data_IF_353481464557
#
_entry.id   IF_353481464557
#
_cell.length_a   1.000
_cell.length_b   1.000
_cell.length_c   1.000
_cell.angle_alpha   90.00
_cell.angle_beta   90.00
_cell.angle_gamma   90.00
#
_symmetry.space_group_name_H-M   'P 1'
#
loop_
_entity.id
_entity.type
_entity.pdbx_description
1 polymer ?
#
# COMPACT_ATOMS: atom_id res chain seq x y z
N UNK A 1 -19.27 -2.92 -3.33
CA UNK A 1 -18.26 -1.61 -3.43
C UNK A 1 -16.69 -2.13 -3.70
N UNK A 2 -16.58 -1.51 -4.67
CA UNK A 2 -15.49 -1.06 -5.31
C UNK A 2 -14.28 -0.32 -4.51
N UNK A 3 -13.06 -1.60 -4.11
CA UNK A 3 -11.74 -0.75 -3.55
C UNK A 3 -11.22 -0.24 -4.67
N UNK A 4 -10.47 1.03 -4.02
CA UNK A 4 -9.55 1.95 -4.62
C UNK A 4 -8.44 2.36 -4.25
N UNK A 5 -7.16 1.44 -4.71
CA UNK A 5 -5.47 1.53 -4.04
C UNK A 5 -5.61 3.46 -5.18
N UNK A 6 -4.87 3.99 -3.90
CA UNK A 6 -4.10 5.72 -4.53
C UNK A 6 -3.01 5.69 -4.37
N UNK A 7 -2.05 5.37 -5.21
CA UNK A 7 -0.54 5.30 -4.76
C UNK A 7 -0.31 6.57 -5.93
N UNK A 8 0.96 7.34 -4.95
CA UNK A 8 1.40 8.49 -5.31
C UNK A 8 2.86 7.78 -6.01
N UNK A 9 3.52 7.70 -7.01
CA UNK A 9 4.46 7.66 -7.71
C UNK A 9 5.37 8.82 -8.48
N UNK A 10 6.32 9.08 -7.50
CA UNK A 10 6.86 10.29 -8.14
C UNK A 10 6.02 11.59 -8.77
N UNK A 11 5.18 12.21 -7.74
CA UNK A 11 4.28 12.88 -8.32
C UNK A 11 4.89 14.40 -7.00
N UNK A 12 5.34 15.64 -7.80
CA UNK A 12 5.72 16.98 -7.76
C UNK A 12 4.57 17.62 -7.46
N UNK A 13 4.20 18.33 -6.16
CA UNK A 13 3.16 18.47 -5.86
C UNK A 13 2.74 18.96 -4.23
N UNK A 14 2.24 19.28 -3.75
CA UNK A 14 1.37 19.10 -2.26
C UNK A 14 0.74 18.03 -1.79
N UNK A 15 1.70 16.96 -0.88
CA UNK A 15 1.12 16.32 -0.28
C UNK A 15 1.06 16.15 1.14
N UNK A 16 0.29 15.22 1.96
CA UNK A 16 0.23 14.70 3.33
C UNK A 16 1.57 14.42 3.63
N UNK A 17 3.11 14.24 2.60
CA UNK A 17 4.12 13.69 2.78
C UNK A 17 5.16 14.88 2.48
N UNK A 18 6.08 15.41 3.40
CA UNK A 18 7.39 16.30 3.46
C UNK A 18 8.48 15.20 3.44
N UNK A 19 9.92 15.35 2.33
CA UNK A 19 10.53 15.04 2.09
C UNK A 19 11.83 15.98 1.29
N UNK A 20 12.61 16.59 1.73
CA UNK A 20 13.66 16.76 0.76
C UNK A 20 13.32 16.66 -0.99
N UNK A 21 13.64 15.62 -1.71
CA UNK A 21 12.93 15.30 -2.73
C UNK A 21 11.87 15.53 -3.64
N UNK A 22 11.08 15.91 -2.59
CA UNK A 22 9.77 15.90 -2.97
C UNK A 22 9.71 17.41 -3.51
N UNK A 23 10.41 18.33 -2.95
CA UNK A 23 10.87 19.94 -3.14
C UNK A 23 11.42 20.39 -4.48
N UNK A 24 12.04 19.48 -4.99
CA UNK A 24 13.00 19.99 -6.08
C UNK A 24 12.77 18.35 -7.29
N UNK A 25 12.38 19.05 -8.54
CA UNK A 25 12.09 18.48 -9.30
C UNK A 25 13.33 17.60 -10.07
N UNK A 26 14.07 18.03 -10.18
CA UNK A 26 15.60 17.39 -10.96
C UNK A 26 16.05 16.21 -9.77
N UNK A 27 15.88 16.39 -8.22
CA UNK A 27 15.93 15.09 -7.47
C UNK A 27 15.14 14.40 -7.39
N UNK A 28 13.52 14.73 -7.49
CA UNK A 28 12.84 14.07 -7.44
C UNK A 28 12.69 13.03 -8.82
N UNK A 29 13.13 13.78 -10.54
CA UNK A 29 13.02 12.70 -11.40
C UNK A 29 14.59 12.22 -11.73
N UNK A 30 15.64 12.26 -10.56
CA UNK A 30 16.15 11.80 -11.10
C UNK A 30 16.74 10.30 -11.55
N UNK A 31 17.19 9.56 -12.76
CA UNK A 31 17.25 8.66 -13.40
C UNK A 31 17.47 7.03 -12.28
N UNK A 32 18.44 7.39 -11.49
CA UNK A 32 18.84 6.27 -10.74
C UNK A 32 17.68 6.01 -9.30
N UNK A 33 17.25 7.41 -8.97
CA UNK A 33 15.86 7.46 -7.94
C UNK A 33 14.78 6.69 -8.46
N UNK A 34 14.75 7.47 -9.90
CA UNK A 34 13.16 6.44 -10.51
C UNK A 34 13.43 5.05 -11.33
N UNK A 35 15.04 4.45 -11.02
CA UNK A 35 15.25 3.48 -11.26
C UNK A 35 14.52 2.61 -9.99
N UNK A 36 15.26 2.97 -8.97
CA UNK A 36 15.05 2.38 -7.66
C UNK A 36 13.80 2.03 -7.35
N UNK A 37 12.85 3.16 -7.24
CA UNK A 37 11.17 3.60 -7.13
C UNK A 37 10.52 2.62 -7.99
N UNK A 38 10.63 2.40 -9.37
CA UNK A 38 10.31 1.27 -9.99
C UNK A 38 10.22 0.04 -9.45
N UNK A 39 11.42 -0.04 -9.49
CA UNK A 39 12.30 -1.33 -8.77
C UNK A 39 11.33 -2.03 -7.61
N UNK A 40 11.16 -1.19 -6.85
CA UNK A 40 10.24 -1.36 -5.01
C UNK A 40 8.63 -1.76 -5.63
N UNK A 41 8.51 -0.85 -6.35
CA UNK A 41 6.96 -0.80 -6.90
C UNK A 41 6.62 -2.07 -7.81
N UNK A 42 7.61 -2.30 -8.31
CA UNK A 42 7.15 -3.70 -9.12
C UNK A 42 7.59 -5.01 -8.14
N UNK A 43 8.38 -5.10 -7.13
CA UNK A 43 8.44 -5.94 -6.35
C UNK A 43 7.83 -6.10 -5.28
N UNK A 44 7.49 -5.03 -4.93
CA UNK A 44 6.85 -5.02 -3.42
C UNK A 44 5.42 -4.84 -3.61
N UNK A 45 4.96 -3.30 -4.18
CA UNK A 45 3.37 -3.00 -4.41
C UNK A 45 2.97 -3.65 -5.38
N UNK A 46 3.05 -3.80 -6.83
CA UNK A 46 2.71 -4.29 -7.82
C UNK A 46 2.35 -5.95 -7.45
N UNK A 47 3.21 -6.96 -7.18
CA UNK A 47 3.28 -7.90 -6.61
C UNK A 47 2.34 -8.23 -5.43
N UNK A 48 2.32 -7.55 -4.88
CA UNK A 48 0.95 -7.64 -3.69
C UNK A 48 -0.36 -7.89 -4.08
N UNK A 49 -0.12 -6.47 -5.08
CA UNK A 49 -1.77 -6.66 -5.87
C UNK A 49 -1.91 -7.53 -6.73
N UNK A 50 -0.74 -8.08 -7.37
CA UNK A 50 -1.30 -9.10 -8.40
C UNK A 50 -1.42 -10.06 -7.62
N UNK A 51 -1.37 -10.74 -6.71
CA UNK A 51 -1.89 -11.26 -5.59
C UNK A 51 -3.31 -11.51 -4.87
N UNK A 52 -3.92 -10.51 -5.00
CA UNK A 52 -5.25 -10.07 -4.50
C UNK A 52 -6.13 -11.22 -4.68
N UNK A 53 -6.88 -12.24 -3.48
CA UNK A 53 -7.64 -13.01 -4.28
C UNK A 53 -8.97 -12.16 -4.51
N UNK A 54 -9.85 -11.89 -4.24
CA UNK A 54 -10.62 -10.69 -4.42
C UNK A 54 -9.86 -9.45 -6.26
N UNK A 55 -10.17 -9.79 -7.14
CA UNK A 55 -9.76 -8.69 -7.79
C UNK A 55 -10.40 -7.80 -8.27
N UNK A 56 -11.20 -7.39 -7.80
CA UNK A 56 -12.53 -6.12 -7.95
C UNK A 56 -12.10 -5.10 -7.10
N UNK A 57 -10.81 -4.66 -7.57
CA UNK A 57 -10.29 -3.26 -7.08
C UNK A 57 -9.66 -2.67 -8.30
N UNK A 58 -9.43 -1.42 -8.40
CA UNK A 58 -8.50 -0.29 -8.84
C UNK A 58 -7.51 -0.01 -8.48
N UNK A 59 -6.81 0.55 -8.95
CA UNK A 59 -5.12 1.16 -8.51
C UNK A 59 -5.15 2.29 -9.29
N UNK A 60 -5.09 3.35 -8.85
CA UNK A 60 -5.31 4.30 -8.84
C UNK A 60 -3.52 5.26 -8.70
N UNK A 61 -2.90 5.37 -9.95
CA UNK A 61 -0.99 5.59 -9.73
C UNK A 61 -1.35 7.02 -10.15
N UNK A 62 -1.08 8.25 -9.38
CA UNK A 62 -0.67 9.46 -9.91
C UNK A 62 0.38 10.07 -9.98
N UNK A 63 1.50 10.54 -10.78
CA UNK A 63 2.56 10.47 -11.22
C UNK A 63 3.02 11.97 -11.76
N UNK A 64 3.81 12.35 -12.04
CA UNK A 64 3.83 14.39 -12.14
C UNK A 64 3.89 13.91 -14.27
N UNK A 65 3.18 15.26 -14.69
CA UNK A 65 3.24 15.34 -16.09
C UNK A 65 4.74 16.11 -16.56
N UNK A 66 5.48 16.32 -15.74
CA UNK A 66 7.05 16.58 -15.45
C UNK A 66 7.93 15.51 -15.44
N UNK A 67 7.85 14.17 -15.00
CA UNK A 67 8.84 13.42 -15.04
C UNK A 67 9.03 12.77 -16.99
N UNK A 68 10.01 12.51 -17.02
CA UNK A 68 10.49 12.17 -18.41
C UNK A 68 9.89 11.47 -19.04
N UNK A 69 9.36 11.67 -20.45
CA UNK A 69 8.29 10.79 -21.16
C UNK A 69 9.17 8.90 -21.17
N UNK A 70 9.87 8.65 -21.59
CA UNK A 70 10.54 7.43 -21.17
C UNK A 70 9.97 7.06 -19.64
N UNK A 71 10.14 7.46 -18.52
CA UNK A 71 9.69 7.08 -17.40
C UNK A 71 8.21 7.04 -17.39
N UNK A 72 7.75 7.92 -17.89
CA UNK A 72 5.89 7.77 -18.17
C UNK A 72 5.63 6.53 -18.49
N UNK A 73 6.26 6.52 -20.03
CA UNK A 73 6.12 5.37 -21.11
C UNK A 73 6.59 3.78 -19.98
N UNK A 74 7.38 3.46 -19.46
CA UNK A 74 7.93 2.61 -18.32
C UNK A 74 7.20 2.42 -17.38
N UNK A 75 6.65 3.49 -16.46
CA UNK A 75 5.11 3.19 -15.45
C UNK A 75 4.31 2.62 -16.09
N UNK A 76 4.14 2.89 -17.25
CA UNK A 76 2.57 2.65 -17.48
C UNK A 76 2.14 1.46 -18.30
N UNK A 77 3.66 0.91 -19.22
CA UNK A 77 3.80 -0.65 -19.32
C UNK A 77 3.65 -1.70 -18.07
N UNK A 78 4.72 -1.06 -17.58
CA UNK A 78 4.50 -1.80 -16.17
C UNK A 78 3.63 -2.33 -15.16
N UNK A 79 2.98 -1.30 -15.47
CA UNK A 79 1.29 -0.85 -14.67
C UNK A 79 0.32 -2.01 -15.35
N UNK A 80 0.29 -1.67 -16.54
CA UNK A 80 -0.53 -2.50 -17.75
C UNK A 80 -0.51 -4.09 -17.62
N UNK A 81 1.06 -4.39 -17.68
CA UNK A 81 1.47 -5.81 -18.11
C UNK A 81 0.93 -6.51 -16.63
N UNK A 82 1.57 -6.00 -15.67
CA UNK A 82 1.40 -6.63 -14.43
C UNK A 82 -0.24 -6.44 -14.13
N UNK A 83 -0.95 -5.48 -14.12
CA UNK A 83 -2.21 -5.72 -13.27
C UNK A 83 -3.71 -5.79 -14.52
N UNK A 84 -3.13 -5.01 -15.75
CA UNK A 84 -4.25 -5.34 -17.31
C UNK A 84 -4.70 -3.74 -16.63
N UNK A 85 -5.31 -3.12 -18.02
CA UNK A 85 -5.50 -1.71 -18.25
C UNK A 85 -7.19 -1.66 -17.89
N UNK A 86 -8.04 -2.89 -17.02
CA UNK A 86 -8.92 -2.72 -16.37
C UNK A 86 -9.54 -2.63 -14.89
N UNK A 87 -7.82 -2.86 -14.32
CA UNK A 87 -7.59 -2.69 -12.92
C UNK A 87 -6.59 -1.86 -12.49
N UNK A 88 -6.04 -0.68 -13.45
CA UNK A 88 -5.02 0.13 -13.45
C UNK A 88 -5.01 1.35 -13.97
N UNK A 89 -5.34 2.31 -13.04
CA UNK A 89 -5.35 3.85 -14.03
C UNK A 89 -4.06 5.09 -13.46
N UNK A 90 -3.74 5.38 -14.49
CA UNK A 90 -2.46 6.15 -14.44
C UNK A 90 -2.86 7.58 -14.70
N UNK A 91 -2.12 8.46 -13.97
CA UNK A 91 -2.85 9.84 -13.83
C UNK A 91 -1.40 10.54 -13.92
N UNK A 92 -1.07 11.36 -15.16
CA UNK A 92 -0.14 12.26 -15.13
C UNK A 92 -0.88 13.84 -15.02
N UNK A 93 -0.30 14.47 -14.18
CA UNK A 93 -0.95 15.81 -13.43
C UNK A 93 0.33 16.57 -13.40
N UNK A 94 0.12 18.15 -13.37
CA UNK A 94 0.96 18.87 -13.84
C UNK A 94 0.83 19.06 -11.85
N UNK A 95 2.15 20.05 -11.28
CA UNK A 95 1.58 20.44 -9.83
C UNK A 95 0.66 20.62 -9.32
N UNK A 96 0.33 20.05 -8.11
CA UNK A 96 -0.66 20.76 -7.40
C UNK A 96 -0.95 19.89 -6.14
N UNK A 97 -2.29 19.43 -5.54
CA UNK A 97 -2.67 19.04 -4.18
C UNK A 97 -3.03 17.31 -4.46
N UNK A 98 -1.92 16.24 -4.62
CA UNK A 98 -2.32 14.96 -4.47
C UNK A 98 -3.60 14.44 -4.12
N UNK A 99 -4.12 14.72 -2.91
CA UNK A 99 -5.50 14.53 -2.47
C UNK A 99 -6.65 15.05 -2.58
N UNK A 100 -6.24 16.06 -3.41
CA UNK A 100 -7.51 17.18 -4.39
C UNK A 100 -7.89 16.00 -5.39
N UNK A 101 -6.70 15.77 -6.25
CA UNK A 101 -6.45 15.15 -7.57
C UNK A 101 -7.41 13.69 -7.31
N UNK A 102 -6.65 12.94 -6.28
CA UNK A 102 -7.28 11.82 -5.87
C UNK A 102 -8.89 11.72 -5.95
N UNK A 103 -9.00 12.25 -4.78
CA UNK A 103 -10.68 12.75 -4.07
C UNK A 103 -11.26 13.04 -5.53
N UNK A 104 -11.07 14.33 -6.12
CA UNK A 104 -11.70 14.63 -7.49
C UNK A 104 -12.01 13.32 -8.57
N UNK A 105 -11.07 12.78 -8.49
CA UNK A 105 -11.21 11.69 -9.90
C UNK A 105 -11.97 10.57 -9.64
N UNK A 106 -11.81 9.98 -7.86
CA UNK A 106 -12.72 9.30 -7.74
C UNK A 106 -14.28 9.75 -7.52
N UNK A 107 -14.96 10.90 -7.14
CA UNK A 107 -15.84 11.41 -7.36
C UNK A 107 -16.84 11.42 -8.68
N UNK A 108 -15.80 11.79 -9.45
CA UNK A 108 -15.70 11.52 -11.09
C UNK A 108 -15.96 10.10 -11.47
N UNK A 109 -15.51 9.24 -11.30
CA UNK A 109 -14.94 8.05 -12.03
C UNK A 109 -16.71 6.97 -11.00
N UNK A 110 -16.51 7.28 -9.95
CA UNK A 110 -17.63 6.34 -8.66
C UNK A 110 -19.17 7.10 -8.74
N UNK A 111 -19.43 8.22 -9.46
CA UNK A 111 -20.39 8.53 -9.08
C UNK A 111 -21.56 8.18 -8.90
N UNK A 112 -22.47 8.32 -7.53
CA UNK A 112 -23.24 7.66 -6.83
C UNK A 112 -22.80 6.33 -6.19
N UNK A 113 -22.08 5.88 -6.15
CA UNK A 113 -21.33 4.53 -5.88
C UNK A 113 -20.62 4.75 -4.37
N UNK A 114 -20.88 4.07 -3.38
CA UNK A 114 -19.80 3.81 -2.18
C UNK A 114 -18.13 2.93 -2.93
N UNK A 115 -17.39 3.75 -2.34
CA UNK A 115 -16.08 3.55 -2.36
C UNK A 115 -15.48 2.61 -1.08
N UNK A 116 -14.04 2.08 -1.21
CA UNK A 116 -13.20 2.26 -0.42
C UNK A 116 -11.76 2.52 -0.93
N UNK A 117 -11.30 3.61 0.00
CA UNK A 117 -10.27 4.36 -0.66
C UNK A 117 -8.92 4.21 0.62
N UNK A 118 -7.78 3.35 -0.12
CA UNK A 118 -6.59 3.02 0.31
C UNK A 118 -5.57 3.31 0.26
N UNK A 119 -4.83 4.29 0.80
CA UNK A 119 -3.52 4.54 0.44
C UNK A 119 -2.78 3.86 0.36
N UNK A 120 -1.53 3.25 -0.68
CA UNK A 120 -0.80 2.44 -0.89
C UNK A 120 0.55 3.10 -1.47
N UNK A 121 1.77 3.21 -0.73
CA UNK A 121 2.84 3.84 -1.48
C UNK A 121 3.62 2.92 -1.78
N UNK A 122 4.56 3.33 -3.15
CA UNK A 122 4.79 2.79 -4.33
C UNK A 122 5.69 1.50 -3.75
N UNK A 123 6.23 1.76 -2.57
CA UNK A 123 7.10 0.42 -1.56
C UNK A 123 6.86 -0.42 -0.47
N UNK A 124 5.33 -0.10 -0.58
CA UNK A 124 4.41 -0.81 0.51
C UNK A 124 3.86 -1.80 -0.02
N UNK A 125 3.12 -3.21 0.34
CA UNK A 125 3.05 -3.63 0.43
C UNK A 125 1.47 -4.20 1.46
N UNK A 126 0.14 -5.05 0.54
CA UNK A 126 -1.00 -5.18 1.12
C UNK A 126 -1.21 -6.88 1.25
N UNK A 127 -1.52 -7.87 2.58
CA UNK A 127 -2.03 -9.13 2.19
C UNK A 127 -3.01 -9.51 0.97
N UNK A 128 -2.54 -11.08 0.84
CA UNK A 128 -3.58 -11.58 -0.75
C UNK A 128 -4.91 -11.36 -0.45
N UNK A 129 -5.19 -11.13 0.54
CA UNK A 129 -6.85 -11.44 1.03
C UNK A 129 -7.24 -9.88 1.91
N UNK A 130 -6.35 -8.77 1.67
CA UNK A 130 -7.02 -7.20 1.71
C UNK A 130 -7.91 -7.27 1.41
N UNK A 131 -8.58 -6.91 0.10
CA UNK A 131 -9.45 -6.46 -0.59
C UNK A 131 -10.37 -7.22 -0.38
N UNK A 132 -10.67 -8.50 -0.09
CA UNK A 132 -11.85 -9.56 0.75
C UNK A 132 -12.26 -8.65 2.10
N UNK A 133 -10.97 -8.73 2.54
CA UNK A 133 -11.13 -8.28 4.08
C UNK A 133 -11.77 -6.35 4.46
N UNK A 134 -11.05 -5.53 3.51
CA UNK A 134 -11.98 -4.37 3.21
C UNK A 134 -13.34 -4.06 2.64
N UNK A 135 -13.93 -4.91 2.06
CA UNK A 135 -15.16 -5.29 1.43
C UNK A 135 -15.88 -5.83 2.83
N UNK A 136 -15.11 -6.82 3.66
CA UNK A 136 -15.99 -7.99 4.48
C UNK A 136 -16.37 -6.96 5.51
N UNK A 137 -14.68 -6.39 6.17
CA UNK A 137 -15.61 -5.25 7.92
C UNK A 137 -16.12 -4.05 7.00
N UNK A 138 -16.15 -3.54 5.65
CA UNK A 138 -16.65 -2.33 4.99
C UNK A 138 -18.64 -2.33 4.86
N UNK A 139 -18.62 -3.65 5.00
CA UNK A 139 -19.95 -4.10 4.88
C UNK A 139 -21.28 -3.95 6.25
N UNK A 140 -20.01 -4.24 7.28
CA UNK A 140 -20.53 -4.27 8.09
C UNK A 140 -20.39 -2.80 8.88
N UNK A 141 -19.25 -2.60 9.02
CA UNK A 141 -19.53 -0.75 9.11
C UNK A 141 -20.18 -0.08 8.36
N UNK A 142 -20.95 -0.32 7.39
CA UNK A 142 -21.65 0.55 6.62
C UNK A 142 -23.21 0.84 6.94
N UNK A 143 -23.33 -0.60 7.92
CA UNK A 143 -24.67 -1.17 8.27
C UNK A 143 -24.63 -0.32 10.05
N UNK A 144 -23.95 0.25 10.39
CA UNK A 144 -23.42 0.51 11.87
C UNK A 144 -24.63 1.73 12.11
N UNK A 145 -25.78 1.54 12.82
CA UNK A 145 -26.56 2.39 13.26
C UNK A 145 -26.89 3.76 14.29
N UNK A 146 -25.50 3.26 15.31
CA UNK A 146 -24.78 4.25 15.84
C UNK A 146 -23.43 5.45 14.78
N UNK A 147 -23.41 5.19 13.96
CA UNK A 147 -22.63 5.75 12.90
C UNK A 147 -23.28 7.16 12.51
N UNK A 148 -23.24 8.80 12.69
CA UNK A 148 -24.14 9.70 12.27
C UNK A 148 -22.97 9.82 11.04
N UNK A 149 -22.12 9.32 10.44
CA UNK A 149 -21.84 10.18 9.62
C UNK A 149 -21.82 9.37 8.46
N UNK A 150 -22.23 9.97 6.55
CA UNK A 150 -21.93 8.92 5.63
C UNK A 150 -20.93 8.10 5.24
N UNK A 151 -19.64 7.86 6.21
CA UNK A 151 -17.90 7.52 6.05
C UNK A 151 -18.06 6.84 7.43
N UNK A 152 -16.88 5.42 7.17
CA UNK A 152 -16.05 5.37 8.30
C UNK A 152 -14.51 4.73 8.23
N UNK A 153 -13.80 4.53 8.67
CA UNK A 153 -12.55 4.31 8.69
C UNK A 153 -12.53 2.82 9.34
N UNK A 154 -11.81 2.16 8.88
CA UNK A 154 -11.07 0.82 8.97
C UNK A 154 -9.95 0.82 9.31
N UNK A 155 -9.24 0.92 10.18
CA UNK A 155 -7.89 0.42 10.55
C UNK A 155 -7.76 -1.34 10.78
N UNK A 156 -7.08 -1.86 9.76
CA UNK A 156 -5.93 -2.80 10.15
C UNK A 156 -4.10 -2.60 10.87
N UNK A 157 -4.11 -2.60 12.11
CA UNK A 157 -3.03 -2.22 12.49
C UNK A 157 -1.99 -3.20 12.24
N UNK A 158 -2.26 -4.50 12.15
CA UNK A 158 -1.24 -5.51 12.40
C UNK A 158 -0.15 -5.57 10.79
N UNK A 159 0.69 -6.11 10.70
CA UNK A 159 1.20 -5.92 9.33
C UNK A 159 3.05 -6.34 10.10
N UNK A 160 3.92 -6.37 8.94
CA UNK A 160 5.50 -6.61 9.55
C UNK A 160 5.99 -4.95 8.71
N UNK A 161 7.12 -5.08 9.41
CA UNK A 161 8.63 -3.99 8.92
C UNK A 161 8.92 -4.83 7.73
N UNK A 162 9.46 -4.23 6.43
CA UNK A 162 10.25 -4.62 5.37
C UNK A 162 11.40 -4.12 5.33
N UNK A 163 12.00 -5.12 5.46
CA UNK A 163 13.66 -4.33 5.42
C UNK A 163 14.47 -4.56 4.04
N UNK A 164 14.52 -3.00 2.79
CA UNK A 164 15.40 -3.92 2.42
C UNK A 164 16.83 -2.92 2.23
N UNK A 165 17.79 -3.68 2.23
CA UNK A 165 19.17 -3.35 2.40
C UNK A 165 19.96 -3.77 1.13
N UNK A 166 20.75 -2.90 0.90
CA UNK A 166 21.33 -3.05 -0.77
C UNK A 166 20.47 -3.27 -1.71
N UNK A 167 18.87 -2.94 -1.88
CA UNK A 167 18.47 -2.95 -2.80
C UNK A 167 17.74 -4.29 -2.86
N UNK A 168 17.63 -5.32 -1.84
CA UNK A 168 17.28 -6.72 -1.88
C UNK A 168 16.42 -6.38 -0.20
N UNK A 169 15.66 -7.41 -0.44
CA UNK A 169 14.65 -7.69 0.93
C UNK A 169 15.59 -8.15 1.90
N UNK A 170 15.57 -8.05 2.74
CA UNK A 170 16.65 -8.64 3.57
C UNK A 170 16.32 -9.32 5.10
N UNK A 171 15.11 -8.66 5.70
CA UNK A 171 14.42 -9.01 6.74
C UNK A 171 12.92 -8.68 7.05
N UNK A 172 12.20 -9.35 7.82
CA UNK A 172 11.21 -8.67 8.60
C UNK A 172 11.10 -8.57 10.08
N UNK A 173 10.34 -7.19 10.63
CA UNK A 173 9.97 -7.01 12.12
C UNK A 173 8.54 -7.39 11.94
N UNK A 174 7.58 -7.64 13.25
CA UNK A 174 6.62 -7.32 13.72
C UNK A 174 6.37 -5.91 13.51
N UNK A 175 4.80 -5.49 13.23
CA UNK A 175 4.69 -4.40 13.39
C UNK A 175 3.10 -4.12 13.77
N UNK A 176 2.90 -3.61 15.21
CA UNK A 176 1.40 -3.17 15.09
C UNK A 176 1.38 -1.36 15.37
N UNK A 177 0.77 -0.90 14.35
CA UNK A 177 0.36 0.52 14.24
C UNK A 177 -1.24 0.84 13.91
N UNK A 178 -1.70 1.47 14.85
CA UNK A 178 -3.17 1.78 14.43
C UNK A 178 -3.49 3.06 14.05
N UNK A 179 -4.05 2.92 12.74
CA UNK A 179 -4.32 3.44 11.82
C UNK A 179 -2.96 4.54 10.78
N UNK A 180 -2.64 3.13 10.93
CA UNK A 180 -1.29 3.53 9.99
C UNK A 180 -1.72 3.29 8.62
N UNK A 181 -1.02 4.66 7.28
CA UNK A 181 -1.79 4.89 6.19
C UNK A 181 -1.60 3.57 5.18
N UNK A 182 -0.79 2.61 4.79
CA UNK A 182 -1.46 1.71 4.37
C UNK A 182 -2.15 0.24 4.60
N UNK A 183 -2.77 0.47 6.33
CA UNK A 183 -3.48 -0.44 6.88
C UNK A 183 -4.54 0.37 7.17
N UNK A 184 -5.18 1.46 6.20
CA UNK A 184 -6.63 1.80 6.65
C UNK A 184 -7.01 2.31 5.46
N UNK A 185 -8.59 1.99 5.52
CA UNK A 185 -9.26 2.09 4.38
C UNK A 185 -10.25 3.29 4.76
N UNK A 186 -10.78 3.97 4.18
CA UNK A 186 -11.71 4.86 4.03
C UNK A 186 -13.17 4.61 3.50
N UNK A 187 -13.91 4.32 4.16
CA UNK A 187 -15.05 3.29 3.28
C UNK A 187 -16.28 4.96 3.20
N UNK A 188 -16.81 5.24 1.85
CA UNK A 188 -17.49 6.59 1.85
C UNK A 188 -18.41 6.72 0.49
N UNK A 189 -19.36 7.42 0.28
CA UNK A 189 -19.94 7.67 -0.66
C UNK A 189 -18.76 8.41 -1.23
N UNK A 190 -18.85 7.79 -2.93
CA UNK A 190 -17.66 8.78 -3.94
C UNK A 190 -17.45 10.25 -3.69
N UNK A 191 -18.63 10.92 -3.69
CA UNK A 191 -18.25 12.36 -3.68
C UNK A 191 -18.12 13.45 -2.04
N UNK A 192 -17.63 12.28 -1.04
CA UNK A 192 -17.44 12.53 0.17
C UNK A 192 -15.86 13.84 0.07
N UNK A 193 -16.41 14.22 1.30
CA UNK A 193 -15.16 15.81 1.32
C UNK A 193 -13.92 14.98 2.14
N UNK A 194 -14.33 13.57 2.15
CA UNK A 194 -13.01 13.08 2.91
C UNK A 194 -12.09 12.57 1.92
N UNK A 195 -10.81 12.40 1.76
CA UNK A 195 -10.02 11.62 1.34
C UNK A 195 -8.80 10.87 2.21
N UNK A 196 -8.03 9.79 2.64
CA UNK A 196 -7.33 9.41 3.02
C UNK A 196 -5.93 10.35 3.38
N UNK A 197 -5.33 10.89 1.81
CA UNK A 197 -4.53 11.75 1.40
C UNK A 197 -4.47 13.44 2.08
N UNK A 198 -5.96 13.66 2.24
CA UNK A 198 -6.08 15.40 3.44
C UNK A 198 -6.38 14.89 4.61
N UNK A 199 -6.49 13.52 5.11
CA UNK A 199 -7.00 12.73 6.27
C UNK A 199 -5.54 12.79 7.21
N UNK A 200 -5.13 13.49 7.86
CA UNK A 200 -4.21 12.86 9.14
C UNK A 200 -4.40 11.64 10.51
N UNK A 201 -4.10 10.74 9.40
CA UNK A 201 -4.26 9.03 9.94
C UNK A 201 -4.03 8.91 11.75
N UNK A 202 -2.87 9.41 12.01
CA UNK A 202 -2.43 9.96 13.54
C UNK A 202 -3.90 10.29 14.29
N UNK A 203 -5.09 10.98 14.12
CA UNK A 203 -6.39 11.46 14.75
C UNK A 203 -7.32 11.14 14.30
N UNK A 204 -7.31 9.69 13.49
CA UNK A 204 -8.71 9.39 13.28
C UNK A 204 -9.54 8.78 14.33
N UNK A 205 -8.85 7.70 15.04
CA UNK A 205 -9.61 7.11 15.96
C UNK A 205 -10.07 8.78 17.25
N UNK A 206 -9.54 9.67 17.21
CA UNK A 206 -10.31 10.79 17.95
C UNK A 206 -11.37 11.55 17.14
N UNK A 207 -11.20 11.35 16.14
CA UNK A 207 -12.17 12.94 14.96
C UNK A 207 -13.22 12.40 14.09
N UNK A 208 -12.88 10.79 13.56
CA UNK A 208 -13.92 9.93 12.96
C UNK A 208 -14.18 8.84 13.54
N UNK A 209 -15.72 8.44 12.46
CA UNK A 209 -16.16 7.06 12.76
C UNK A 209 -15.08 6.55 12.33
N UNK A 210 -14.73 5.20 13.18
CA UNK A 210 -14.05 4.42 12.48
C UNK A 210 -13.89 2.95 13.79
N UNK A 211 -13.70 1.60 12.80
CA UNK A 211 -13.56 0.52 13.58
C UNK A 211 -12.21 -0.17 13.64
N UNK A 212 -10.88 -0.64 14.32
CA UNK A 212 -10.07 -1.50 14.32
C UNK A 212 -9.77 -2.83 13.94
N UNK A 213 -9.64 -3.14 13.56
CA UNK A 213 -9.49 -5.11 12.79
C UNK A 213 -8.84 -5.75 13.29
N UNK A 214 -8.64 -6.24 14.96
CA UNK A 214 -8.02 -7.23 15.58
C UNK A 214 -7.88 -8.24 15.63
N UNK A 215 -7.78 -9.39 14.73
CA UNK A 215 -8.05 -10.12 14.71
C UNK A 215 -7.21 -11.34 14.14
N UNK A 216 -5.90 -10.89 15.25
CA UNK A 216 -4.71 -11.23 14.99
C UNK A 216 -4.04 -11.72 13.50
N UNK A 217 -4.43 -11.02 12.26
CA UNK A 217 -4.05 -11.32 11.22
C UNK A 217 -2.98 -10.23 10.31
N UNK A 218 -1.70 -10.01 10.32
CA UNK A 218 -1.08 -8.99 9.06
C UNK A 218 -1.89 -9.03 7.75
N UNK A 219 -2.11 -7.42 7.42
CA UNK A 219 -2.55 -6.86 6.39
C UNK A 219 -1.99 -6.15 5.50
N UNK A 220 -0.61 -5.77 5.95
CA UNK A 220 0.28 -4.78 5.22
C UNK A 220 1.80 -5.31 5.53
N UNK A 221 2.50 -4.87 4.43
CA UNK A 221 4.09 -4.73 4.87
C UNK A 221 4.26 -3.52 4.56
N UNK A 222 5.00 -2.70 5.78
CA UNK A 222 5.96 -0.89 5.38
C UNK A 222 7.18 -1.39 5.28
N UNK A 223 7.80 -1.17 3.68
CA UNK A 223 9.33 -1.14 3.61
C UNK A 223 9.91 -0.25 4.35
N UNK A 224 11.31 -0.58 4.55
CA UNK A 224 12.35 0.31 5.22
C UNK A 224 13.64 0.53 4.22
N UNK A 225 14.32 1.82 3.96
CA UNK A 225 15.42 2.14 2.87
C UNK A 225 15.38 3.24 3.42
N UNK A 226 16.96 3.45 2.52
CA UNK A 226 17.55 4.97 2.54
C UNK A 226 16.61 6.18 1.60
N UNK A 227 15.35 5.50 0.95
CA UNK A 227 15.00 6.42 0.20
C UNK A 227 13.14 6.82 0.85
N UNK A 228 13.13 6.16 1.59
CA UNK A 228 11.48 6.58 2.15
C UNK A 228 11.48 8.15 2.78
N UNK A 229 10.24 8.11 2.27
CA UNK A 229 10.20 10.17 3.28
C UNK A 229 10.23 10.16 4.77
N UNK A 230 10.05 9.16 5.83
CA UNK A 230 10.14 9.19 6.85
C UNK A 230 11.19 8.66 7.14
N UNK A 231 12.31 9.05 8.27
CA UNK A 231 12.73 8.18 9.22
C UNK A 231 12.35 7.22 9.76
N UNK A 232 12.42 5.96 9.44
CA UNK A 232 12.04 4.58 9.76
C UNK A 232 12.97 4.46 11.26
N UNK A 233 12.63 3.63 12.05
CA UNK A 233 13.37 2.88 13.30
C UNK A 233 13.67 1.89 12.42
N UNK A 234 14.83 1.74 12.48
CA UNK A 234 15.53 0.20 11.77
C UNK A 234 14.84 -1.15 13.88
N UNK A 235 14.44 -2.14 13.49
CA UNK A 235 13.83 -2.75 14.57
C UNK A 235 15.33 -4.00 14.77
N UNK A 236 15.87 -4.36 15.66
CA UNK A 236 16.37 -5.71 16.46
C UNK A 236 15.98 -6.56 16.32
N UNK A 237 14.96 -6.50 16.56
CA UNK A 237 14.00 -7.49 16.39
C UNK A 237 13.26 -8.41 15.33
N UNK A 238 14.13 -9.27 14.36
CA UNK A 238 13.88 -9.57 13.02
C UNK A 238 13.24 -10.65 13.46
N UNK A 239 12.43 -11.53 12.41
CA UNK A 239 12.02 -12.47 12.76
C UNK A 239 12.89 -13.58 12.17
N UNK A 240 13.06 -15.11 12.89
CA UNK A 240 13.69 -16.04 12.55
C UNK A 240 12.80 -16.60 10.90
N UNK A 241 13.73 -17.77 10.27
CA UNK A 241 13.37 -17.85 9.48
C UNK A 241 11.94 -18.81 9.64
N UNK A 242 11.84 -19.66 10.22
CA UNK A 242 10.73 -19.84 10.84
C UNK A 242 9.36 -19.15 10.75
N UNK A 243 9.35 -17.86 11.16
CA UNK A 243 8.59 -16.60 11.73
C UNK A 243 8.56 -16.59 10.32
N UNK A 244 9.37 -16.15 9.59
CA UNK A 244 8.97 -15.99 8.38
C UNK A 244 8.47 -16.73 7.06
N UNK A 245 8.22 -17.85 7.29
CA UNK A 245 7.72 -18.70 6.91
C UNK A 245 6.18 -18.97 7.12
N UNK A 246 5.75 -18.59 8.30
CA UNK A 246 4.31 -18.09 8.63
C UNK A 246 3.66 -17.07 7.99
N UNK A 247 4.59 -16.30 7.07
CA UNK A 247 3.97 -14.93 6.26
C UNK A 247 3.66 -14.74 5.40
N UNK A 248 4.28 -16.17 4.37
CA UNK A 248 4.04 -16.50 3.03
C UNK A 248 2.45 -16.79 2.56
N UNK A 249 1.62 -17.31 3.76
CA UNK A 249 0.08 -17.60 3.70
C UNK A 249 -0.10 -15.99 2.89
N UNK A 250 0.09 -15.29 3.60
CA UNK A 250 -0.09 -13.48 3.51
C UNK A 250 0.29 -13.13 2.21
N UNK A 251 1.75 -12.81 2.07
CA UNK A 251 2.50 -12.69 1.18
C UNK A 251 3.05 -13.50 0.16
N UNK A 252 2.49 -14.21 -0.51
CA UNK A 252 3.54 -15.25 -0.92
C UNK A 252 4.56 -15.38 -1.98
N UNK A 253 4.76 -13.80 -2.92
CA UNK A 253 5.67 -13.55 -3.06
C UNK A 253 6.65 -13.74 -2.88
N UNK A 254 7.02 -13.52 -1.03
CA UNK A 254 8.30 -13.36 -0.44
C UNK A 254 8.94 -14.23 -0.51
N UNK A 255 8.50 -15.52 -0.46
CA UNK A 255 9.19 -16.73 -0.47
C UNK A 255 9.99 -16.62 -1.41
N UNK A 256 10.20 -16.24 -2.69
CA UNK A 256 11.52 -15.77 -3.95
C UNK A 256 12.24 -15.02 -2.93
N UNK A 257 12.31 -14.42 -1.95
CA UNK A 257 13.51 -13.13 -1.30
C UNK A 257 14.17 -14.17 -0.21
N UNK A 258 13.09 -15.45 0.52
CA UNK A 258 13.23 -15.68 1.70
C UNK A 258 13.89 -17.25 1.13
N UNK A 259 14.50 -17.71 0.87
CA UNK A 259 15.10 -19.33 0.17
C UNK A 259 15.20 -19.66 1.64
N UNK A 260 15.38 -19.66 2.67
CA UNK A 260 16.05 -20.32 4.02
C UNK A 260 15.00 -20.84 4.73
N UNK A 261 13.99 -19.85 4.48
CA UNK A 261 12.26 -20.07 5.03
C UNK A 261 11.89 -20.75 4.40
N UNK A 262 12.23 -21.46 3.27
CA UNK A 262 11.70 -22.40 2.69
C UNK A 262 12.24 -23.70 2.99
N UNK A 263 13.17 -24.33 3.46
CA UNK A 263 13.46 -25.31 3.49
C UNK A 263 13.53 -26.45 4.61
N UNK A 264 12.46 -26.12 5.68
CA UNK A 264 12.16 -26.97 6.60
C UNK A 264 11.31 -27.82 6.04
N UNK A 265 10.57 -29.22 5.03
CA UNK A 265 9.83 -29.60 4.77
C UNK A 265 10.43 -30.79 4.77
N UNK A 266 11.64 -31.17 4.82
CA UNK A 266 12.60 -32.67 4.71
C UNK A 266 13.60 -33.07 4.98
N UNK A 267 14.33 -32.58 6.33
CA UNK A 267 15.53 -33.45 6.69
C UNK A 267 15.19 -33.83 8.29
N UNK A 268 14.03 -34.15 8.45
CA UNK A 268 14.02 -35.24 9.66
C UNK A 268 14.89 -36.30 8.52
N UNK A 269 16.13 -36.41 8.61
CA UNK A 269 16.50 -37.57 8.43
C UNK A 269 16.71 -38.68 9.63
N UNK A 270 15.71 -40.09 9.15
CA UNK A 270 15.95 -40.77 9.58
C UNK A 270 17.33 -41.20 10.04
N UNK A 271 17.67 -40.95 11.31
CA UNK A 271 18.81 -41.44 12.04
C UNK A 271 18.59 -43.08 12.82
N UNK A 272 19.07 -43.86 11.47
CA UNK A 272 18.32 -45.36 11.95
C UNK A 272 19.85 -45.64 12.57
N UNK A 273 20.13 -45.42 14.19
CA UNK A 273 20.83 -46.76 14.54
C UNK A 273 20.01 -47.55 15.81
#
# INVERSE_FOLDING_TARGET
>A
MKVVFETRFSFFGQSGWKSDHAADPNLLFDSDRLAQRMKYFEQVTLASLTGQTDRAFEHMVLSSSLMPEGWQKRLRELCFDVLGKERCRILYRPEGSAGHIMKNTVAKLYKDQTVAQVVLDDDDAVSTDFVAAVKHYGTFALRDPMNPRPYTFLSFPRGYTLGIEDGRLSWLSQRYVPYTNLGLALIAPSDTKRNPFLTSHKRIGQRHPSYMVTHLRPYYLRAVHGLNDSRAHQSDEHLSDDQIAEVFPYFPWLAAHFPNAQRKEGDEGIAAQ
#
